data_IF_560786360660
#
_entry.id   IF_560786360660
#
_cell.length_a   1.000
_cell.length_b   1.000
_cell.length_c   1.000
_cell.angle_alpha   90.00
_cell.angle_beta   90.00
_cell.angle_gamma   90.00
#
_symmetry.space_group_name_H-M   'P 1'
#
loop_
_entity.id
_entity.type
_entity.pdbx_description
1 polymer ?
#
# COMPACT_ATOMS: atom_id res chain seq x y z
N UNK A 1 3.79 -26.81 -2.68
CA UNK A 1 2.53 -26.22 -2.11
C UNK A 1 0.93 -26.47 -2.64
N UNK A 2 0.71 -25.08 -3.38
CA UNK A 2 -0.28 -25.15 -3.83
C UNK A 2 -1.28 -26.15 -4.34
N UNK A 3 -1.05 -27.14 -4.94
CA UNK A 3 -1.84 -28.32 -5.45
C UNK A 3 -1.99 -29.37 -4.19
N UNK A 4 -1.03 -29.07 -3.19
CA UNK A 4 -1.24 -29.94 -1.80
C UNK A 4 -2.25 -28.94 -0.77
N UNK A 5 -2.52 -27.51 -0.93
CA UNK A 5 -3.82 -26.91 -0.27
C UNK A 5 -4.98 -26.79 -1.15
N UNK A 6 -5.09 -27.36 -2.24
CA UNK A 6 -6.21 -27.43 -3.11
C UNK A 6 -6.54 -28.87 -2.52
N UNK A 7 -5.85 -29.54 -2.20
CA UNK A 7 -6.72 -31.05 -2.08
C UNK A 7 -6.97 -31.25 -0.68
N UNK A 8 -6.12 -30.71 0.16
CA UNK A 8 -6.54 -31.01 1.84
C UNK A 8 -7.17 -30.20 2.19
N UNK A 9 -7.55 -29.19 2.07
CA UNK A 9 -8.40 -27.89 2.42
C UNK A 9 -9.34 -27.62 1.13
N UNK A 10 -9.98 -28.04 0.53
CA UNK A 10 -10.98 -27.46 -0.52
C UNK A 10 -12.12 -26.72 -0.08
N UNK A 11 -12.52 -26.91 1.34
CA UNK A 11 -13.68 -26.09 1.89
C UNK A 11 -13.65 -24.27 1.66
N UNK A 12 -14.60 -23.93 1.48
CA UNK A 12 -14.90 -22.14 1.81
C UNK A 12 -14.72 -22.16 3.21
N UNK A 13 -13.50 -20.95 3.93
CA UNK A 13 -13.38 -20.50 4.96
C UNK A 13 -14.49 -19.77 5.44
N UNK A 14 -15.20 -19.54 5.27
CA UNK A 14 -16.31 -18.78 5.32
C UNK A 14 -17.63 -19.75 5.87
N UNK A 15 -17.55 -21.10 5.64
CA UNK A 15 -18.59 -22.25 5.87
C UNK A 15 -18.06 -22.78 7.25
N UNK A 16 -19.45 -23.13 8.21
CA UNK A 16 -19.19 -23.21 9.15
C UNK A 16 -19.48 -24.90 9.54
N UNK A 17 -19.11 -25.32 8.00
CA UNK A 17 -19.44 -27.15 8.14
C UNK A 17 -17.34 -27.54 8.38
N UNK A 18 -17.72 -28.76 8.43
CA UNK A 18 -15.89 -29.18 9.17
C UNK A 18 -15.12 -28.99 7.79
N UNK A 19 -14.91 -29.13 6.67
CA UNK A 19 -14.22 -28.35 5.38
C UNK A 19 -13.86 -26.35 5.44
N UNK A 20 -14.65 -26.23 5.70
CA UNK A 20 -14.80 -24.65 5.85
C UNK A 20 -13.68 -24.55 7.50
N UNK A 21 -14.29 -25.12 8.37
CA UNK A 21 -13.33 -25.14 9.80
C UNK A 21 -12.07 -25.11 9.38
N UNK A 22 -11.28 -26.30 8.50
CA UNK A 22 -10.15 -26.71 8.69
C UNK A 22 -9.24 -25.80 7.25
N UNK A 23 -10.47 -25.45 6.24
CA UNK A 23 -9.75 -24.16 5.58
C UNK A 23 -9.64 -22.83 6.42
N UNK A 24 -10.39 -22.61 7.31
CA UNK A 24 -10.38 -20.89 8.04
C UNK A 24 -8.87 -21.28 8.78
N UNK A 25 -8.84 -22.25 9.58
CA UNK A 25 -7.54 -22.77 10.52
C UNK A 25 -6.77 -21.78 9.76
N UNK A 26 -6.39 -22.85 8.10
CA UNK A 26 -4.73 -22.71 7.88
C UNK A 26 -4.72 -21.27 7.16
N UNK A 27 -5.98 -20.57 6.64
CA UNK A 27 -5.86 -18.83 6.78
C UNK A 27 -5.53 -18.56 7.84
N UNK A 28 -5.84 -18.80 8.67
CA UNK A 28 -5.95 -17.98 10.32
C UNK A 28 -4.47 -18.24 10.94
N UNK A 29 -3.30 -19.40 10.58
CA UNK A 29 -2.48 -19.53 10.37
C UNK A 29 -1.31 -18.71 9.62
N UNK A 30 -1.51 -19.10 8.56
CA UNK A 30 -1.09 -17.84 7.47
C UNK A 30 -0.81 -16.67 7.61
N UNK A 31 -2.21 -16.40 7.92
CA UNK A 31 -2.33 -14.88 8.36
C UNK A 31 -1.44 -14.40 9.90
N UNK A 32 -1.55 -15.20 10.87
CA UNK A 32 -1.05 -14.57 11.80
C UNK A 32 0.67 -14.52 11.65
N UNK A 33 1.36 -15.60 11.04
CA UNK A 33 2.21 -15.52 9.75
C UNK A 33 2.99 -14.39 9.70
N UNK A 34 2.17 -13.54 8.31
CA UNK A 34 1.96 -12.54 7.97
C UNK A 34 2.63 -11.81 8.88
N UNK A 35 1.43 -11.69 9.69
CA UNK A 35 1.34 -10.52 10.73
C UNK A 35 2.79 -9.61 11.71
N UNK A 36 2.87 -11.39 12.31
CA UNK A 36 3.98 -11.38 13.15
C UNK A 36 4.94 -10.98 12.22
N UNK A 37 5.41 -11.42 10.52
CA UNK A 37 6.31 -11.00 9.98
C UNK A 37 6.74 -9.30 9.84
N UNK A 38 5.79 -8.82 9.34
CA UNK A 38 5.23 -7.39 9.42
C UNK A 38 5.40 -6.89 10.54
N UNK A 39 4.81 -7.50 12.01
CA UNK A 39 4.91 -6.49 13.10
C UNK A 39 3.58 -6.25 13.57
N UNK A 40 2.67 -6.27 13.28
CA UNK A 40 1.26 -5.66 12.70
C UNK A 40 0.37 -6.97 13.49
N UNK A 41 -0.92 -6.16 14.00
CA UNK A 41 -2.39 -7.74 13.84
C UNK A 41 -2.41 -7.97 13.29
N UNK A 42 -3.03 -9.37 13.37
CA UNK A 42 -3.80 -10.07 12.29
C UNK A 42 -5.31 -9.53 11.51
N UNK A 43 -6.06 -8.44 12.30
CA UNK A 43 -7.41 -7.90 11.40
C UNK A 43 -6.45 -6.99 10.99
N UNK A 44 -5.37 -6.47 10.58
CA UNK A 44 -4.58 -5.52 9.82
C UNK A 44 -4.53 -6.09 8.90
N UNK A 45 -4.54 -7.35 7.96
CA UNK A 45 -4.06 -8.08 6.83
C UNK A 45 -5.43 -8.39 6.39
N UNK A 46 -5.24 -7.94 5.08
CA UNK A 46 -6.41 -7.75 4.09
C UNK A 46 -6.15 -8.54 2.78
N UNK A 47 -6.82 -9.58 2.47
CA UNK A 47 -6.36 -10.10 1.12
C UNK A 47 -7.00 -9.63 -0.08
N UNK A 48 -6.56 -9.82 -0.72
CA UNK A 48 -7.32 -8.92 -2.20
C UNK A 48 -6.62 -10.03 -3.66
N UNK A 49 -6.81 -9.81 -5.11
CA UNK A 49 -6.73 -10.99 -5.81
C UNK A 49 -5.24 -10.40 -5.85
N UNK A 50 -4.71 -9.11 -5.73
CA UNK A 50 -3.34 -9.19 -5.81
C UNK A 50 -2.98 -7.30 -5.65
N UNK A 51 -1.84 -6.72 -5.63
CA UNK A 51 -1.38 -5.62 -6.04
C UNK A 51 -1.94 -4.70 -6.62
N UNK A 52 -2.56 -5.00 -7.43
CA UNK A 52 -3.46 -3.80 -8.66
C UNK A 52 -4.39 -3.44 -7.50
N UNK A 53 -5.38 -4.42 -7.09
CA UNK A 53 -6.88 -4.41 -6.12
C UNK A 53 -5.95 -3.66 -4.81
N UNK A 54 -5.16 -4.17 -4.25
CA UNK A 54 -4.76 -3.70 -3.20
C UNK A 54 -4.28 -2.11 -3.02
N UNK A 55 -3.83 -1.86 -4.17
CA UNK A 55 -3.48 -0.09 -4.09
C UNK A 55 -4.73 0.55 -4.43
N UNK A 56 -5.61 0.25 -5.94
CA UNK A 56 -6.97 0.57 -5.84
C UNK A 56 -7.88 0.88 -4.94
N UNK A 57 -8.04 -0.37 -3.68
CA UNK A 57 -8.60 -0.80 -2.58
C UNK A 57 -8.08 1.09 -1.41
N UNK A 58 -7.06 1.37 -1.12
CA UNK A 58 -6.46 1.88 -0.29
C UNK A 58 -6.50 3.45 -0.67
N UNK A 59 -5.88 3.65 -2.26
CA UNK A 59 -5.83 5.07 -2.68
C UNK A 59 -7.22 5.14 -2.95
N UNK A 60 -8.60 4.95 -3.59
CA UNK A 60 -9.36 4.91 -4.08
C UNK A 60 -10.54 5.54 -2.64
N UNK A 61 -10.32 4.23 -1.45
CA UNK A 61 -10.76 4.01 -0.13
C UNK A 61 -10.42 5.64 0.71
N UNK A 62 -9.19 5.90 0.81
CA UNK A 62 -9.09 7.25 1.38
C UNK A 62 -9.53 8.98 0.61
N UNK A 63 -9.41 8.57 -0.67
CA UNK A 63 -9.91 9.66 -1.71
C UNK A 63 -11.13 9.87 -1.37
N UNK A 64 -12.31 8.85 -1.16
CA UNK A 64 -13.97 8.45 -1.07
C UNK A 64 -14.65 8.81 0.52
N UNK A 65 -13.67 8.22 1.24
CA UNK A 65 -13.69 8.62 2.18
C UNK A 65 -13.25 10.19 3.31
N UNK A 66 -12.05 10.63 2.76
CA UNK A 66 -11.76 11.79 3.12
C UNK A 66 -11.76 12.89 2.25
N UNK A 67 -12.54 12.75 1.14
CA UNK A 67 -12.47 14.24 0.67
C UNK A 67 -13.14 15.41 1.34
N UNK A 68 -13.79 14.81 2.42
CA UNK A 68 -14.46 16.42 3.41
C UNK A 68 -13.09 16.64 4.25
N UNK A 69 -12.06 16.31 4.18
CA UNK A 69 -10.97 16.69 5.04
C UNK A 69 -9.87 17.35 3.99
N UNK A 70 -9.96 16.79 2.54
CA UNK A 70 -9.16 17.24 1.80
C UNK A 70 -9.10 17.13 0.32
N UNK A 71 -8.66 17.51 -1.18
CA UNK A 71 -8.79 16.93 -2.12
C UNK A 71 -7.17 16.64 -2.71
N UNK A 72 -6.21 16.31 -2.07
CA UNK A 72 -4.96 17.06 -2.54
C UNK A 72 -4.10 15.73 -2.45
N UNK A 73 -3.72 14.87 -3.29
CA UNK A 73 -2.66 13.69 -3.28
C UNK A 73 -1.38 13.83 -3.84
N UNK A 74 -0.55 13.23 -3.29
CA UNK A 74 0.48 13.35 -3.64
C UNK A 74 1.32 11.77 -4.10
N UNK A 75 2.17 11.85 -5.39
CA UNK A 75 2.46 10.50 -5.89
C UNK A 75 3.64 10.88 -7.02
N UNK A 76 4.65 9.67 -7.39
CA UNK A 76 5.73 10.01 -8.24
C UNK A 76 5.52 9.51 -9.83
N UNK A 77 6.18 10.20 -10.76
CA UNK A 77 5.94 9.43 -12.27
C UNK A 77 6.20 7.75 -12.37
N UNK A 78 7.71 7.45 -11.64
CA UNK A 78 8.30 6.03 -10.92
C UNK A 78 6.95 5.02 -10.74
N UNK A 79 5.51 5.20 -10.45
CA UNK A 79 4.71 4.66 -9.88
C UNK A 79 3.89 3.45 -10.77
N UNK A 80 3.92 2.25 -10.54
CA UNK A 80 2.87 0.92 -11.28
C UNK A 80 1.81 1.68 -11.84
N UNK A 81 1.64 0.98 -12.86
CA UNK A 81 0.14 1.63 -13.85
C UNK A 81 -1.00 1.21 -12.82
N UNK A 82 -0.77 0.78 -12.04
CA UNK A 82 -2.42 0.38 -10.83
C UNK A 82 -2.63 1.46 -10.02
N UNK A 83 -1.46 2.49 -9.98
CA UNK A 83 -1.82 3.59 -8.60
C UNK A 83 -1.81 4.86 -10.51
N UNK A 84 -0.81 5.03 -11.08
CA UNK A 84 -1.07 6.48 -12.13
C UNK A 84 -2.27 6.50 -12.75
N UNK A 85 -2.96 4.80 -13.41
CA UNK A 85 -4.20 5.24 -13.64
C UNK A 85 -4.81 5.73 -12.83
N UNK A 86 -5.53 5.28 -11.42
CA UNK A 86 -5.99 5.45 -9.85
C UNK A 86 -6.03 7.06 -10.03
N UNK A 87 -4.69 7.56 -10.13
CA UNK A 87 -4.49 9.45 -10.02
C UNK A 87 -5.44 9.53 -10.74
N UNK A 88 -5.10 9.33 -12.39
CA UNK A 88 -6.15 9.88 -13.43
C UNK A 88 -7.02 9.77 -13.30
N UNK A 89 -7.78 8.60 -12.84
CA UNK A 89 -9.69 8.53 -12.51
C UNK A 89 -9.77 9.65 -11.42
N UNK A 90 -9.38 9.76 -10.29
CA UNK A 90 -9.26 10.42 -8.81
C UNK A 90 -9.23 12.29 -9.90
N UNK A 91 -8.38 12.26 -10.95
CA UNK A 91 -8.07 14.31 -10.88
C UNK A 91 -9.71 14.04 -12.04
N UNK A 92 -9.82 13.23 -12.93
CA UNK A 92 -11.16 13.45 -13.22
C UNK A 92 -12.52 13.16 -12.52
N UNK A 93 -12.54 13.38 -11.06
CA UNK A 93 -13.34 13.40 -10.27
C UNK A 93 -12.97 14.13 -9.06
N UNK A 94 -12.07 15.15 -9.79
CA UNK A 94 -11.76 16.52 -9.12
C UNK A 94 -11.08 16.55 -8.07
N UNK A 95 -10.02 15.64 -7.76
CA UNK A 95 -8.56 15.88 -6.82
C UNK A 95 -7.37 16.34 -7.58
N UNK A 96 -7.39 16.84 -6.27
CA UNK A 96 -5.48 17.35 -7.19
C UNK A 96 -4.67 16.69 -7.18
N UNK A 97 -3.39 15.90 -7.80
CA UNK A 97 -2.50 15.12 -8.02
C UNK A 97 -1.13 15.96 -8.55
N UNK A 98 -0.61 16.43 -7.30
CA UNK A 98 1.16 16.48 -7.47
C UNK A 98 1.81 15.13 -7.32
N UNK A 99 2.83 15.34 -8.45
CA UNK A 99 3.79 14.44 -9.09
C UNK A 99 5.46 15.11 -8.33
N UNK A 100 5.74 14.01 -6.84
CA UNK A 100 7.18 14.85 -6.50
C UNK A 100 8.08 14.86 -7.63
N UNK A 101 9.12 15.75 -7.71
CA UNK A 101 10.54 15.33 -8.69
C UNK A 101 11.04 14.19 -8.16
N UNK A 102 12.11 14.18 -8.73
CA UNK A 102 13.30 12.76 -8.76
C UNK A 102 14.44 13.41 -8.88
N UNK A 103 15.42 13.39 -7.94
CA UNK A 103 16.75 13.55 -8.14
C UNK A 103 17.52 12.36 -9.28
N UNK A 104 18.73 12.89 -9.85
CA UNK A 104 19.44 11.72 -10.80
C UNK A 104 19.65 10.61 -10.42
N UNK A 105 19.91 10.28 -9.01
CA UNK A 105 19.65 8.65 -8.70
C UNK A 105 18.38 8.32 -8.83
N UNK A 106 17.39 9.10 -9.22
CA UNK A 106 15.97 8.45 -8.79
C UNK A 106 14.85 8.28 -7.46
N UNK A 107 15.92 9.09 -6.72
CA UNK A 107 15.20 9.28 -5.27
C UNK A 107 13.88 10.52 -5.18
N UNK A 108 13.34 10.45 -4.59
CA UNK A 108 12.42 11.57 -4.14
C UNK A 108 13.08 12.57 -3.66
N UNK A 109 13.00 13.86 -4.52
CA UNK A 109 13.23 15.27 -3.97
C UNK A 109 12.49 15.32 -2.57
N UNK A 110 13.31 15.43 -1.49
CA UNK A 110 12.55 15.53 -0.24
C UNK A 110 12.01 17.33 0.05
N UNK A 111 13.05 17.95 -0.25
CA UNK A 111 12.68 19.50 -0.44
C UNK A 111 11.35 19.95 -1.33
N UNK A 112 11.09 19.17 -2.42
CA UNK A 112 10.40 19.25 -3.26
C UNK A 112 8.62 19.07 -3.13
N UNK A 113 9.44 17.71 -2.19
CA UNK A 113 7.86 17.08 -1.09
C UNK A 113 7.46 17.66 -0.06
N UNK A 114 8.27 18.54 0.46
CA UNK A 114 7.95 19.59 1.85
C UNK A 114 7.25 20.70 0.79
N UNK A 115 7.37 21.69 -0.42
CA UNK A 115 6.78 22.26 -1.10
C UNK A 115 5.82 21.88 -1.44
N UNK A 116 5.25 20.83 -1.78
CA UNK A 116 4.08 20.63 -2.34
C UNK A 116 2.89 20.23 -1.16
N UNK A 117 3.49 19.16 -0.04
CA UNK A 117 2.56 18.62 1.22
C UNK A 117 1.97 19.65 1.49
N UNK A 118 0.47 20.12 2.15
CA UNK A 118 0.34 20.91 2.49
C UNK A 118 -1.11 20.49 2.84
N UNK A 119 -2.18 21.41 3.70
CA UNK A 119 -3.10 21.10 4.67
C UNK A 119 -4.64 20.41 3.93
N UNK A 120 -4.56 20.24 2.82
CA UNK A 120 -5.73 19.67 2.07
C UNK A 120 -5.18 18.63 1.37
N UNK A 121 -3.62 17.97 1.63
CA UNK A 121 -3.34 16.69 1.01
C UNK A 121 -3.54 15.66 2.34
N UNK A 122 -4.06 14.74 1.74
CA UNK A 122 -5.29 13.96 2.24
C UNK A 122 -4.20 11.78 2.12
N UNK A 123 -3.26 12.02 1.15
CA UNK A 123 -2.33 11.03 0.48
C UNK A 123 -1.48 10.86 0.10
N UNK A 124 -0.05 10.52 0.39
CA UNK A 124 0.71 10.18 -0.11
C UNK A 124 1.15 8.80 -0.81
N UNK A 125 0.90 8.35 -1.87
CA UNK A 125 1.38 7.13 -2.57
C UNK A 125 2.42 6.86 -3.05
N UNK A 126 3.27 6.24 -3.00
CA UNK A 126 4.66 5.77 -3.44
C UNK A 126 5.36 4.15 -3.27
N UNK A 127 5.83 4.11 -4.47
CA UNK A 127 6.45 2.62 -4.55
C UNK A 127 7.99 2.56 -3.77
N UNK A 128 8.08 1.47 -2.85
CA UNK A 128 9.39 1.59 -2.05
C UNK A 128 10.30 0.99 -2.74
N UNK A 129 10.07 -0.08 -3.78
CA UNK A 129 11.15 -0.43 -4.93
C UNK A 129 10.45 0.08 -6.18
N UNK A 130 11.20 0.85 -7.02
CA UNK A 130 10.80 0.88 -8.61
C UNK A 130 10.82 -0.59 -9.12
N UNK A 131 9.87 -0.74 -10.16
CA UNK A 131 9.51 -2.03 -10.42
C UNK A 131 10.34 -2.17 -11.92
N UNK A 132 11.34 -1.52 -12.54
CA UNK A 132 11.96 -1.01 -13.92
C UNK A 132 13.63 -1.05 -13.67
N UNK A 133 13.60 -0.07 -12.53
CA UNK A 133 14.86 0.71 -12.54
C UNK A 133 15.77 -0.14 -10.66
N UNK A 134 14.72 -0.90 -10.00
CA UNK A 134 15.37 -0.77 -8.73
C UNK A 134 15.59 -0.29 -7.76
N UNK A 135 15.19 1.08 -7.83
CA UNK A 135 15.56 2.18 -6.87
C UNK A 135 14.82 2.44 -6.03
N UNK A 136 15.29 2.19 -4.29
CA UNK A 136 14.67 2.13 -3.59
C UNK A 136 14.27 3.23 -2.41
N UNK A 137 13.51 3.73 -2.36
CA UNK A 137 12.81 4.69 -2.38
C UNK A 137 13.82 5.26 -0.42
N UNK A 138 13.63 5.97 0.17
CA UNK A 138 14.01 6.43 2.26
C UNK A 138 12.50 6.92 2.36
N UNK A 139 11.73 5.93 2.44
CA UNK A 139 10.18 5.90 3.43
C UNK A 139 10.45 6.45 4.58
N UNK A 140 11.19 5.85 5.52
CA UNK A 140 11.48 7.03 6.78
C UNK A 140 11.98 8.43 6.58
N UNK A 141 12.51 8.94 5.70
CA UNK A 141 12.67 10.18 5.51
C UNK A 141 11.10 10.96 5.00
N UNK A 142 10.95 10.57 4.06
CA UNK A 142 9.33 10.63 3.48
C UNK A 142 8.84 10.95 5.17
N UNK A 143 8.37 9.33 5.74
CA UNK A 143 7.50 9.34 7.02
C UNK A 143 7.76 10.60 7.73
N UNK A 144 8.87 11.05 7.72
CA UNK A 144 9.21 12.35 8.85
C UNK A 144 8.13 13.28 8.77
N UNK A 145 8.56 13.45 6.90
CA UNK A 145 7.77 15.00 6.50
C UNK A 145 6.24 14.89 7.11
N UNK A 146 5.41 13.49 6.06
CA UNK A 146 4.33 13.18 6.31
C UNK A 146 3.53 13.70 8.01
N UNK A 147 4.48 13.08 8.74
CA UNK A 147 3.94 13.04 10.42
C UNK A 147 3.67 14.47 10.68
N UNK A 148 4.05 15.69 9.85
CA UNK A 148 3.46 16.82 10.45
C UNK A 148 2.44 17.43 10.10
N UNK A 149 1.59 16.17 8.73
CA UNK A 149 0.11 16.60 8.65
C UNK A 149 -0.77 15.63 8.78
N UNK A 150 -1.39 15.58 10.12
CA UNK A 150 -2.26 14.46 10.96
C UNK A 150 -3.28 13.76 9.90
N UNK A 151 -3.47 14.80 8.95
CA UNK A 151 -4.61 14.27 7.84
C UNK A 151 -4.41 13.39 6.85
N UNK A 152 -2.67 13.22 6.60
CA UNK A 152 -2.46 12.99 5.67
C UNK A 152 -2.19 11.13 5.75
N UNK A 153 -2.12 10.52 4.93
CA UNK A 153 -1.86 9.34 4.89
C UNK A 153 -1.13 8.65 4.42
N UNK A 154 -0.08 7.63 4.41
CA UNK A 154 1.34 7.35 3.55
C UNK A 154 0.89 5.84 3.30
N UNK A 155 0.86 5.58 1.92
CA UNK A 155 0.46 4.46 1.57
C UNK A 155 1.62 4.32 0.78
N UNK A 156 2.08 3.14 1.09
CA UNK A 156 3.57 2.63 0.40
C UNK A 156 3.21 1.12 -0.86
N UNK A 157 3.41 1.19 -2.02
CA UNK A 157 3.71 -0.01 -2.88
C UNK A 157 4.97 -0.65 -2.64
N UNK A 158 4.81 -2.10 -1.72
CA UNK A 158 6.15 -2.50 -1.64
C UNK A 158 6.11 -3.95 -2.13
N UNK A 159 5.14 -4.46 -3.51
CA UNK A 159 5.22 -4.76 -3.87
C UNK A 159 6.96 -5.96 -4.48
N UNK A 160 7.53 -4.88 -4.96
CA UNK A 160 8.94 -5.20 -5.55
C UNK A 160 10.13 -5.47 -3.93
N UNK A 161 9.68 -4.77 -2.98
CA UNK A 161 10.49 -4.96 -2.03
C UNK A 161 10.00 -6.05 -1.06
N UNK A 162 8.79 -6.43 -0.51
CA UNK A 162 8.63 -7.58 0.70
C UNK A 162 9.14 -9.01 0.01
N UNK A 163 9.76 -9.60 0.87
CA UNK A 163 10.89 -10.69 0.80
C UNK A 163 12.42 -10.34 -0.13
N UNK A 164 12.44 -8.92 -0.30
CA UNK A 164 14.10 -9.34 -0.72
C UNK A 164 14.46 -8.09 -0.29
N UNK A 165 13.85 -7.49 0.96
CA UNK A 165 14.68 -6.40 1.96
C UNK A 165 13.26 -5.87 2.99
N UNK A 166 14.67 -5.84 4.23
CA UNK A 166 13.75 -5.56 5.68
C UNK A 166 12.66 -3.86 5.44
N UNK A 167 11.61 -4.45 5.62
CA UNK A 167 10.72 -3.84 6.25
C UNK A 167 9.85 -3.29 7.18
N UNK A 168 10.00 -1.90 7.91
CA UNK A 168 9.29 -1.58 9.09
C UNK A 168 8.10 -1.24 8.77
N UNK A 169 6.65 -1.67 9.14
CA UNK A 169 5.17 -1.10 9.12
C UNK A 169 5.15 0.08 9.51
N UNK A 170 5.49 0.51 10.90
CA UNK A 170 5.41 1.73 11.54
C UNK A 170 5.97 2.98 10.41
N UNK A 171 6.99 3.00 9.45
CA UNK A 171 7.46 3.73 8.63
C UNK A 171 6.24 4.24 7.49
N UNK A 172 4.46 4.00 7.61
CA UNK A 172 3.95 3.73 6.64
C UNK A 172 2.29 3.28 7.35
N UNK A 173 0.98 4.05 7.06
CA UNK A 173 -0.45 4.07 7.13
C UNK A 173 -0.46 2.50 6.58
N UNK A 174 -0.36 2.50 4.91
CA UNK A 174 -1.14 1.13 4.51
C UNK A 174 0.19 0.62 3.44
N UNK A 175 0.16 -0.20 3.60
CA UNK A 175 1.30 -1.09 2.79
C UNK A 175 0.46 -2.27 1.66
N UNK A 176 0.65 -2.33 0.24
CA UNK A 176 0.21 -2.86 -0.64
C UNK A 176 1.09 -4.01 -0.76
N UNK A 177 1.15 -5.19 -0.96
CA UNK A 177 2.14 -6.24 -1.40
C UNK A 177 1.57 -7.38 -2.74
N UNK A 178 2.41 -8.32 -2.85
CA UNK A 178 1.57 -9.63 -3.69
C UNK A 178 2.71 -10.74 -3.19
N UNK A 179 2.65 -11.69 -3.05
CA UNK A 179 3.06 -13.13 -2.76
C UNK A 179 3.64 -13.39 -3.94
#
# INVERSE_FOLDING_TARGET
TFCKVCKEYPGNSNSIHSLGVKSKELEDYATSKIAKMLNVKDSEIIYTSGATESNNTVIKGIASKYRNRGNHIITTHLEHSSTTQTMKYLESKGFVIDYVNIDEDGLIDLDNLKELINDKTILVAISYVDSELGIRQNIKEIRKIISSYPKCYFHVDATQAIGKIKIDFNDMDFMSMSG
#
